data_IF_089215259622
#
_entry.id   IF_089215259622
#
_cell.length_a   1.000
_cell.length_b   1.000
_cell.length_c   1.000
_cell.angle_alpha   90.00
_cell.angle_beta   90.00
_cell.angle_gamma   90.00
#
_symmetry.space_group_name_H-M   'P 1'
#
loop_
_entity.id
_entity.type
_entity.pdbx_description
1 polymer ?
#
# COMPACT_ATOMS: atom_id res chain seq x y z
N UNK A 1 -50.72 -54.70 42.91
CA UNK A 1 -50.73 -53.55 41.99
C UNK A 1 -49.29 -53.88 41.39
N UNK A 2 -48.78 -53.82 40.18
CA UNK A 2 -47.59 -54.65 39.48
C UNK A 2 -46.48 -53.65 39.51
N UNK A 3 -45.25 -54.83 39.67
CA UNK A 3 -44.09 -53.80 39.23
C UNK A 3 -43.61 -53.35 38.54
N UNK A 4 -44.64 -53.34 37.09
CA UNK A 4 -44.39 -52.70 36.25
C UNK A 4 -44.63 -51.09 36.22
N UNK A 5 -46.06 -50.97 36.84
CA UNK A 5 -46.11 -49.38 37.28
C UNK A 5 -45.17 -48.57 37.81
N UNK A 6 -44.33 -48.98 38.85
CA UNK A 6 -43.17 -48.51 39.29
C UNK A 6 -42.07 -48.16 38.70
N UNK A 7 -41.66 -48.99 37.53
CA UNK A 7 -40.47 -49.07 36.24
C UNK A 7 -41.13 -48.00 35.50
N UNK A 8 -42.21 -47.76 35.22
CA UNK A 8 -42.88 -46.94 34.20
C UNK A 8 -42.76 -45.40 34.67
N UNK A 9 -43.15 -45.60 35.49
CA UNK A 9 -43.37 -44.05 36.69
C UNK A 9 -41.76 -43.25 36.78
N UNK A 10 -40.56 -44.63 37.53
CA UNK A 10 -39.44 -44.05 37.18
C UNK A 10 -38.70 -43.97 36.05
N UNK A 11 -38.87 -44.37 34.84
CA UNK A 11 -38.40 -43.86 34.09
C UNK A 11 -39.47 -42.58 33.11
N UNK A 12 -40.52 -42.74 32.98
CA UNK A 12 -41.32 -41.31 33.23
C UNK A 12 -40.58 -39.81 33.66
N UNK A 13 -40.18 -40.09 35.07
CA UNK A 13 -39.73 -39.29 35.64
C UNK A 13 -38.13 -38.89 35.54
N UNK A 14 -37.25 -39.71 35.57
CA UNK A 14 -36.44 -39.55 34.28
C UNK A 14 -36.13 -38.56 32.98
N UNK A 15 -36.78 -39.48 32.42
CA UNK A 15 -37.39 -38.34 31.12
C UNK A 15 -37.68 -37.01 31.37
N UNK A 16 -38.38 -37.22 32.19
CA UNK A 16 -38.77 -34.90 32.59
C UNK A 16 -37.74 -34.84 32.90
N UNK A 17 -37.13 -35.36 33.97
CA UNK A 17 -35.75 -34.52 34.79
C UNK A 17 -35.03 -34.35 33.68
N UNK A 18 -34.30 -35.10 32.24
CA UNK A 18 -33.76 -34.77 31.80
C UNK A 18 -34.38 -33.79 30.78
N UNK A 19 -35.12 -33.62 29.91
CA UNK A 19 -36.29 -32.58 29.69
C UNK A 19 -36.06 -31.55 30.02
N UNK A 20 -36.45 -31.15 31.77
CA UNK A 20 -36.26 -30.06 32.54
C UNK A 20 -34.76 -29.49 32.71
N UNK A 21 -33.57 -30.62 32.24
CA UNK A 21 -32.33 -29.98 32.55
C UNK A 21 -31.71 -29.35 31.16
N UNK A 22 -32.31 -30.20 30.08
CA UNK A 22 -32.11 -29.87 28.76
C UNK A 22 -32.39 -28.31 28.71
N UNK A 23 -33.69 -27.75 29.20
CA UNK A 23 -34.46 -26.57 28.69
C UNK A 23 -33.60 -25.29 29.98
N UNK A 24 -32.97 -26.01 30.83
CA UNK A 24 -32.63 -24.81 31.64
C UNK A 24 -30.67 -24.60 30.66
N UNK A 25 -30.37 -25.08 30.27
CA UNK A 25 -28.92 -24.45 29.23
C UNK A 25 -29.58 -23.61 28.55
N UNK A 26 -30.61 -22.61 28.79
CA UNK A 26 -30.37 -21.39 28.11
C UNK A 26 -28.97 -21.07 27.94
N UNK A 27 -29.26 -20.92 26.41
CA UNK A 27 -28.14 -20.42 25.37
C UNK A 27 -27.67 -19.28 26.00
N UNK A 28 -26.39 -19.47 26.74
CA UNK A 28 -25.63 -17.79 27.44
C UNK A 28 -25.73 -17.30 26.10
N UNK A 29 -26.23 -15.54 26.25
CA UNK A 29 -26.14 -15.07 24.90
C UNK A 29 -24.89 -14.74 25.24
N UNK A 30 -24.22 -14.84 23.82
CA UNK A 30 -22.58 -14.52 24.30
C UNK A 30 -22.55 -12.99 24.13
N UNK A 31 -22.21 -12.15 25.21
CA UNK A 31 -21.96 -10.56 25.47
C UNK A 31 -21.04 -10.63 24.15
N UNK A 32 -21.20 -10.27 22.91
CA UNK A 32 -20.24 -9.57 21.98
C UNK A 32 -20.13 -8.31 22.52
N UNK A 33 -18.63 -8.13 22.58
CA UNK A 33 -18.24 -6.61 22.79
C UNK A 33 -18.93 -5.62 22.08
N UNK A 34 -19.13 -4.37 22.66
CA UNK A 34 -19.79 -3.12 21.75
C UNK A 34 -18.15 -2.74 20.41
N UNK A 35 -18.97 -2.74 19.29
CA UNK A 35 -18.03 -2.55 18.29
C UNK A 35 -17.28 -1.55 17.85
N UNK A 36 -16.49 -1.22 18.08
CA UNK A 36 -15.44 -0.22 18.60
C UNK A 36 -15.00 0.26 17.12
N UNK A 37 -14.70 1.85 16.78
CA UNK A 37 -14.57 2.38 15.45
C UNK A 37 -13.20 1.28 15.11
N UNK A 38 -12.43 0.87 15.45
CA UNK A 38 -11.12 0.01 15.18
C UNK A 38 -11.54 -1.08 14.30
N UNK A 39 -12.42 -1.61 15.04
CA UNK A 39 -13.07 -3.07 14.91
C UNK A 39 -14.15 -3.08 13.33
N UNK A 40 -13.99 -1.95 12.91
CA UNK A 40 -15.17 -1.42 11.37
C UNK A 40 -14.29 -1.82 10.04
N UNK A 41 -15.08 -1.76 9.15
CA UNK A 41 -14.22 -2.07 7.90
C UNK A 41 -13.36 -0.62 7.73
N UNK A 42 -12.57 -0.51 6.50
CA UNK A 42 -11.88 0.41 6.44
C UNK A 42 -11.30 0.24 4.94
N UNK A 43 -11.34 1.76 4.00
CA UNK A 43 -10.94 1.20 2.52
C UNK A 43 -10.33 1.99 2.38
N UNK A 44 -9.70 2.41 0.96
CA UNK A 44 -8.95 3.26 0.53
C UNK A 44 -9.67 4.24 0.10
N UNK A 45 -9.58 5.55 0.08
CA UNK A 45 -10.09 6.84 -1.11
C UNK A 45 -9.11 7.46 -1.75
N UNK A 46 -9.22 7.28 -2.73
CA UNK A 46 -8.53 7.75 -4.18
C UNK A 46 -9.47 9.47 -3.95
N UNK A 47 -8.01 10.24 -3.57
CA UNK A 47 -8.32 11.24 -3.98
C UNK A 47 -7.77 12.19 -5.52
N UNK A 48 -8.39 11.40 -6.77
CA UNK A 48 -8.05 11.59 -7.86
C UNK A 48 -7.96 13.75 -8.28
N UNK A 49 -6.36 13.84 -7.86
CA UNK A 49 -6.11 14.92 -8.64
C UNK A 49 -6.38 16.10 -7.17
N UNK A 50 -6.43 14.93 -6.30
CA UNK A 50 -7.00 15.99 -5.10
C UNK A 50 -8.10 17.13 -5.12
N UNK A 51 -8.87 16.56 -6.35
CA UNK A 51 -10.15 17.76 -6.70
C UNK A 51 -10.90 17.17 -5.80
N UNK A 52 -11.12 17.74 -4.72
CA UNK A 52 -12.22 17.41 -3.58
C UNK A 52 -12.66 18.71 -3.18
N UNK A 53 -13.69 18.70 -3.09
CA UNK A 53 -14.70 20.29 -1.88
C UNK A 53 -15.33 19.84 -1.02
N UNK A 54 -15.93 20.71 -0.27
CA UNK A 54 -16.32 20.38 1.13
C UNK A 54 -18.00 19.35 0.85
N UNK A 55 -18.64 19.71 0.18
CA UNK A 55 -19.51 19.04 -0.24
C UNK A 55 -19.70 17.47 -0.60
N UNK A 56 -18.86 17.45 -1.24
CA UNK A 56 -18.99 16.20 -2.21
C UNK A 56 -17.72 15.05 -1.04
N UNK A 57 -16.46 15.81 0.16
CA UNK A 57 -16.14 15.03 0.87
C UNK A 57 -17.43 15.18 2.45
N UNK A 58 -18.00 15.50 2.66
CA UNK A 58 -19.29 15.29 3.44
C UNK A 58 -20.36 14.39 3.29
N UNK A 59 -20.59 14.20 2.15
CA UNK A 59 -21.48 13.66 1.09
C UNK A 59 -21.00 11.68 1.08
N UNK A 60 -20.26 11.82 0.82
CA UNK A 60 -19.01 10.79 0.96
C UNK A 60 -19.11 9.64 2.25
N UNK A 61 -18.57 11.13 3.03
CA UNK A 61 -18.75 10.24 4.45
C UNK A 61 -19.58 10.10 4.86
N UNK A 62 -20.58 10.64 5.28
CA UNK A 62 -22.25 9.85 5.64
C UNK A 62 -22.41 8.71 4.76
N UNK A 63 -22.30 8.65 3.55
CA UNK A 63 -22.60 7.24 2.64
C UNK A 63 -21.65 6.34 3.18
N UNK A 64 -20.25 6.51 3.95
CA UNK A 64 -19.30 5.38 4.62
C UNK A 64 -19.46 5.28 5.28
N UNK A 65 -19.84 6.42 6.47
CA UNK A 65 -20.98 6.31 7.90
C UNK A 65 -21.81 4.78 7.91
N UNK A 66 -22.89 5.35 6.74
CA UNK A 66 -24.28 4.52 6.73
C UNK A 66 -23.85 3.12 6.19
N UNK A 67 -22.98 2.90 5.57
CA UNK A 67 -22.27 1.54 5.05
C UNK A 67 -21.87 0.90 6.14
N UNK A 68 -21.57 1.49 7.09
CA UNK A 68 -20.84 0.90 8.71
C UNK A 68 -19.45 0.65 8.68
N UNK A 69 -18.28 2.10 7.93
CA UNK A 69 -17.41 2.22 7.24
C UNK A 69 -16.95 2.44 8.63
N UNK A 70 -15.51 2.41 9.66
CA UNK A 70 -14.82 2.88 10.74
C UNK A 70 -13.86 3.86 10.09
N UNK A 71 -13.23 3.78 9.28
CA UNK A 71 -12.14 4.72 8.91
C UNK A 71 -12.28 4.73 6.93
N UNK A 72 -11.22 5.94 6.98
CA UNK A 72 -11.04 5.84 5.31
C UNK A 72 -9.47 6.56 5.73
N UNK A 73 -9.04 5.26 4.08
CA UNK A 73 -7.68 5.90 4.11
C UNK A 73 -7.52 6.95 2.61
N UNK A 74 -7.16 8.30 3.02
CA UNK A 74 -6.98 8.93 2.12
C UNK A 74 -5.66 9.03 1.08
N UNK A 75 -5.76 8.76 -0.03
CA UNK A 75 -5.02 8.46 -1.01
C UNK A 75 -4.47 9.67 -2.10
N UNK A 76 -4.08 10.47 -1.81
CA UNK A 76 -3.76 11.56 -2.96
C UNK A 76 -3.27 11.48 -4.45
N UNK A 77 -3.92 11.33 -5.23
CA UNK A 77 -3.42 11.36 -6.62
C UNK A 77 -3.09 12.58 -7.91
N UNK A 78 -2.11 12.71 -8.34
CA UNK A 78 -1.86 13.76 -9.30
C UNK A 78 -1.78 13.99 -10.44
N UNK A 79 -2.00 14.35 -11.68
CA UNK A 79 -2.09 14.13 -12.59
C UNK A 79 -2.48 13.68 -13.20
N UNK A 80 -4.31 14.08 -12.86
CA UNK A 80 -5.81 13.32 -13.30
C UNK A 80 -5.65 14.24 -14.98
N UNK A 81 -5.70 13.44 -16.04
CA UNK A 81 -5.96 13.85 -17.32
C UNK A 81 -7.36 14.31 -17.60
N UNK A 82 -7.71 15.34 -17.76
CA UNK A 82 -9.17 16.08 -18.20
C UNK A 82 -9.63 16.72 -16.98
N UNK A 83 -8.99 16.87 -15.71
CA UNK A 83 -9.44 17.50 -14.53
C UNK A 83 -8.12 17.97 -13.82
N UNK A 84 -7.36 19.01 -14.54
CA UNK A 84 -6.08 19.48 -14.21
C UNK A 84 -6.66 20.99 -13.56
N UNK A 85 -7.96 21.28 -13.95
CA UNK A 85 -8.39 22.81 -13.87
C UNK A 85 -9.05 22.84 -11.82
N UNK A 86 -8.81 21.56 -11.46
CA UNK A 86 -9.85 20.80 -10.15
C UNK A 86 -8.86 20.72 -9.62
N UNK A 87 -7.65 20.35 -9.83
CA UNK A 87 -6.04 19.82 -9.53
C UNK A 87 -5.70 20.60 -7.98
N UNK A 88 -5.69 20.28 -6.69
CA UNK A 88 -5.13 21.15 -5.54
C UNK A 88 -3.87 20.37 -5.78
N UNK A 89 -3.08 21.10 -5.50
CA UNK A 89 -1.66 20.76 -5.04
C UNK A 89 -1.32 20.34 -4.10
N UNK A 90 -0.80 19.19 -4.01
CA UNK A 90 -0.69 17.77 -2.50
C UNK A 90 0.33 18.67 -1.95
N UNK A 91 -0.48 19.19 -0.37
CA UNK A 91 0.66 19.74 1.16
C UNK A 91 0.38 21.08 0.71
N UNK A 92 -0.67 22.12 -0.39
CA UNK A 92 -0.43 23.18 -1.23
C UNK A 92 -1.69 23.60 1.05
N UNK A 93 -1.90 25.08 0.85
CA UNK A 93 -2.64 25.35 1.91
C UNK A 93 -4.28 24.86 1.68
N UNK A 94 -4.86 24.83 0.51
CA UNK A 94 -5.81 24.37 0.20
C UNK A 94 -6.27 22.80 0.50
N UNK A 95 -5.20 22.42 0.61
CA UNK A 95 -4.91 21.10 0.09
C UNK A 95 -5.14 20.37 1.64
N UNK A 96 -4.40 21.18 3.06
CA UNK A 96 -4.24 21.25 4.22
C UNK A 96 -5.59 21.90 4.79
N UNK A 97 -6.49 22.26 4.32
CA UNK A 97 -7.64 22.99 4.16
C UNK A 97 -8.96 21.59 4.49
N UNK A 98 -8.57 21.17 2.97
CA UNK A 98 -9.27 20.05 2.54
C UNK A 98 -9.40 18.71 3.77
N UNK A 99 -7.91 18.21 4.07
CA UNK A 99 -7.73 17.52 4.95
C UNK A 99 -8.31 17.58 6.17
N UNK A 100 -8.02 18.88 6.67
CA UNK A 100 -8.72 19.06 8.30
C UNK A 100 -10.43 19.00 8.33
N UNK A 101 -10.65 19.61 7.48
CA UNK A 101 -12.05 19.64 6.90
C UNK A 101 -12.56 18.15 7.42
N UNK A 102 -12.09 17.41 6.19
CA UNK A 102 -12.28 15.87 5.95
C UNK A 102 -11.83 15.39 7.55
N UNK A 103 -11.43 15.35 8.49
CA UNK A 103 -10.75 15.05 9.86
C UNK A 103 -12.23 15.34 10.21
N UNK A 104 -12.18 16.64 10.53
CA UNK A 104 -13.56 17.10 11.31
C UNK A 104 -14.37 16.41 11.10
N UNK A 105 -14.93 16.32 9.91
CA UNK A 105 -16.20 15.42 9.52
C UNK A 105 -16.22 14.45 9.62
N UNK A 106 -15.16 13.40 9.59
CA UNK A 106 -15.06 12.31 9.91
C UNK A 106 -15.21 12.17 11.43
N UNK A 107 -14.33 12.69 12.40
CA UNK A 107 -14.65 12.78 13.66
C UNK A 107 -16.57 13.16 14.38
N UNK A 108 -17.39 14.29 13.37
CA UNK A 108 -18.62 14.25 14.10
C UNK A 108 -19.14 13.38 13.31
N UNK A 109 -18.70 11.86 12.39
CA UNK A 109 -19.58 10.41 12.10
C UNK A 109 -19.16 9.53 12.94
N UNK A 110 -18.10 9.42 13.81
CA UNK A 110 -17.76 8.46 14.54
C UNK A 110 -16.54 7.32 13.86
N UNK A 111 -15.83 8.35 12.69
CA UNK A 111 -15.11 7.96 11.66
C UNK A 111 -13.42 8.06 12.11
N UNK A 112 -12.59 7.27 11.74
CA UNK A 112 -11.57 8.03 11.25
C UNK A 112 -10.67 8.07 10.11
N UNK A 113 -9.72 8.78 10.35
CA UNK A 113 -9.16 9.13 8.53
C UNK A 113 -7.55 8.78 9.19
N UNK A 114 -7.49 7.47 8.22
CA UNK A 114 -5.66 7.57 7.70
C UNK A 114 -5.34 8.04 6.79
N UNK A 115 -3.52 8.26 6.07
CA UNK A 115 -3.30 8.71 4.91
C UNK A 115 -2.17 8.10 4.62
N UNK A 116 -2.07 7.50 3.28
CA UNK A 116 -0.60 7.70 2.70
C UNK A 116 0.10 8.29 3.05
N UNK A 117 1.72 8.38 3.36
CA UNK A 117 2.67 9.00 3.42
C UNK A 117 3.13 9.78 1.59
N UNK A 118 2.30 9.86 0.80
CA UNK A 118 2.78 10.18 -0.24
C UNK A 118 1.61 10.71 -1.30
N UNK A 119 2.09 11.14 -2.67
CA UNK A 119 0.68 11.27 -3.89
C UNK A 119 1.57 10.59 -4.99
N UNK A 120 0.03 9.69 -5.25
CA UNK A 120 0.63 8.67 -6.42
C UNK A 120 0.84 7.24 -6.29
N UNK A 121 1.55 6.61 -7.01
CA UNK A 121 1.99 5.14 -6.54
C UNK A 121 2.56 4.39 -7.92
N UNK A 122 3.85 4.23 -7.81
CA UNK A 122 4.76 4.29 -6.27
C UNK A 122 4.40 5.89 -6.15
N UNK A 123 5.15 5.96 -4.44
CA UNK A 123 5.11 7.15 -3.99
C UNK A 123 5.98 8.05 -4.89
N UNK A 124 6.06 9.36 -4.58
CA UNK A 124 6.63 10.21 -5.26
C UNK A 124 5.28 11.46 -5.90
N UNK A 125 6.07 12.49 -6.99
CA UNK A 125 4.97 13.30 -7.17
C UNK A 125 5.74 14.21 -8.01
N UNK A 126 5.31 15.57 -8.92
CA UNK A 126 6.04 16.56 -9.29
C UNK A 126 7.45 17.03 -8.61
N UNK A 127 7.04 17.61 -6.82
CA UNK A 127 7.63 18.07 -6.51
C UNK A 127 9.48 17.14 -6.02
N UNK A 128 9.54 15.54 -5.94
CA UNK A 128 10.32 14.95 -5.61
C UNK A 128 11.60 15.14 -6.62
N UNK A 129 12.50 15.43 -6.37
CA UNK A 129 13.83 16.22 -7.03
C UNK A 129 14.41 14.98 -7.58
N UNK A 130 15.87 14.96 -8.20
CA UNK A 130 16.09 13.49 -8.73
C UNK A 130 16.76 13.20 -7.40
N UNK A 131 17.33 14.23 -6.61
CA UNK A 131 18.39 13.48 -5.59
C UNK A 131 17.78 12.87 -4.25
N UNK A 132 16.21 13.36 -4.31
CA UNK A 132 15.55 12.47 -3.42
C UNK A 132 14.53 11.13 -4.51
N UNK A 133 14.67 11.15 -5.21
CA UNK A 133 14.37 9.85 -5.83
C UNK A 133 14.85 8.63 -5.77
N UNK A 134 14.29 7.90 -6.15
CA UNK A 134 14.57 6.24 -5.69
C UNK A 134 15.64 6.17 -6.70
N UNK A 135 16.27 5.57 -6.20
CA UNK A 135 18.36 4.95 -6.95
C UNK A 135 17.49 3.46 -7.76
N UNK A 136 18.05 3.56 -9.21
CA UNK A 136 17.96 2.46 -10.19
C UNK A 136 18.99 2.01 -10.31
N UNK A 137 19.17 1.15 -10.42
CA UNK A 137 20.42 0.13 -10.68
C UNK A 137 20.58 -1.02 -11.96
N UNK A 138 20.97 -0.57 -12.72
CA UNK A 138 21.51 -0.72 -14.41
C UNK A 138 22.21 -2.05 -14.36
N UNK A 139 22.20 -3.10 -14.88
CA UNK A 139 23.54 -3.74 -15.01
C UNK A 139 23.30 -4.42 -16.39
N UNK A 140 24.76 -4.18 -17.00
CA UNK A 140 24.36 -4.74 -18.68
C UNK A 140 25.91 -5.13 -18.43
N UNK A 141 25.84 -6.73 -19.35
CA UNK A 141 26.96 -7.75 -19.40
C UNK A 141 27.53 -7.23 -20.85
N UNK A 142 28.82 -6.81 -21.06
CA UNK A 142 29.73 -6.83 -22.56
C UNK A 142 30.06 -8.32 -22.82
N UNK A 143 30.50 -9.24 -23.90
CA UNK A 143 31.22 -9.80 -24.53
C UNK A 143 32.22 -9.40 -25.38
N UNK A 144 33.83 -9.72 -24.86
CA UNK A 144 34.80 -8.62 -25.60
C UNK A 144 36.04 -9.71 -25.56
N UNK A 145 36.42 -9.63 -26.92
CA UNK A 145 37.36 -11.00 -27.39
C UNK A 145 38.34 -9.98 -27.13
N UNK A 146 39.81 -10.78 -25.85
CA UNK A 146 41.13 -10.09 -25.50
C UNK A 146 41.45 -9.40 -26.41
N UNK A 147 42.70 -8.25 -26.53
CA UNK A 147 43.45 -8.35 -27.51
C UNK A 147 43.10 -7.16 -28.44
N UNK A 148 41.75 -7.26 -28.92
CA UNK A 148 41.05 -6.30 -29.68
C UNK A 148 40.12 -5.19 -28.68
N UNK A 149 39.95 -3.77 -29.62
CA UNK A 149 39.52 -2.71 -28.94
C UNK A 149 38.35 -3.19 -28.67
N UNK A 150 37.78 -2.05 -27.51
CA UNK A 150 36.08 -2.32 -26.89
C UNK A 150 35.48 -0.96 -27.54
N UNK A 151 34.42 -1.50 -28.15
CA UNK A 151 34.17 -0.78 -29.78
C UNK A 151 32.99 -0.08 -28.66
N UNK A 152 32.35 -0.71 -28.20
CA UNK A 152 30.95 0.05 -27.39
C UNK A 152 31.21 1.06 -26.39
N UNK A 153 30.03 1.62 -26.34
CA UNK A 153 30.23 2.63 -25.53
C UNK A 153 29.18 2.26 -23.75
N UNK A 154 30.06 2.21 -22.75
CA UNK A 154 29.36 1.92 -21.47
C UNK A 154 28.42 2.80 -21.05
N UNK A 155 26.88 2.73 -21.26
CA UNK A 155 26.22 4.16 -20.96
C UNK A 155 24.78 3.20 -20.95
N UNK A 156 24.03 3.83 -20.01
CA UNK A 156 22.79 3.46 -19.78
C UNK A 156 21.73 3.36 -21.07
N UNK A 157 21.41 2.47 -21.85
CA UNK A 157 20.33 2.22 -23.01
C UNK A 157 19.26 3.17 -23.10
N UNK A 158 18.35 3.20 -21.64
CA UNK A 158 17.33 4.16 -21.68
C UNK A 158 17.72 5.50 -21.54
N UNK A 159 17.40 6.09 -22.91
CA UNK A 159 17.43 7.94 -22.86
C UNK A 159 17.21 8.72 -22.03
N UNK A 160 15.74 8.05 -21.64
CA UNK A 160 15.43 8.83 -20.10
C UNK A 160 16.08 9.43 -18.93
N UNK A 161 16.85 7.92 -19.11
CA UNK A 161 17.65 7.59 -17.26
C UNK A 161 18.99 8.24 -17.97
N UNK A 162 19.42 8.33 -18.82
CA UNK A 162 21.15 8.47 -19.18
C UNK A 162 21.64 10.02 -18.95
N UNK A 163 20.81 11.22 -18.81
CA UNK A 163 21.13 12.44 -17.92
C UNK A 163 21.52 12.32 -16.66
N UNK A 164 21.41 11.51 -16.04
CA UNK A 164 21.16 11.33 -14.70
C UNK A 164 21.75 10.30 -14.22
N UNK A 165 22.33 8.72 -15.28
CA UNK A 165 23.37 7.70 -14.96
C UNK A 165 24.57 7.58 -14.91
N UNK A 166 25.01 7.36 -13.13
CA UNK A 166 26.64 7.68 -13.06
C UNK A 166 26.65 6.30 -12.99
N UNK A 167 28.03 5.66 -13.38
CA UNK A 167 28.65 4.72 -13.52
C UNK A 167 29.34 4.25 -11.98
N UNK A 168 29.20 3.34 -11.46
CA UNK A 168 29.27 3.06 -10.17
C UNK A 168 30.25 2.05 -10.27
N UNK A 169 30.22 0.81 -11.19
CA UNK A 169 31.46 -0.05 -11.47
C UNK A 169 31.15 -0.68 -12.51
N UNK A 170 32.66 -0.98 -13.75
CA UNK A 170 32.86 -1.65 -14.50
C UNK A 170 33.61 -2.45 -14.37
N UNK A 171 33.62 -4.15 -14.14
CA UNK A 171 34.25 -4.98 -13.80
C UNK A 171 34.44 -6.28 -15.05
N UNK A 172 35.74 -6.22 -15.50
CA UNK A 172 36.34 -7.29 -16.58
C UNK A 172 36.45 -8.75 -15.75
N UNK A 173 35.95 -9.71 -16.17
CA UNK A 173 35.94 -10.86 -15.91
C UNK A 173 36.82 -11.86 -17.30
N UNK A 174 37.89 -12.83 -16.71
CA UNK A 174 38.16 -13.65 -17.80
C UNK A 174 37.85 -15.28 -17.57
N UNK A 175 37.82 -15.91 -18.71
CA UNK A 175 37.76 -16.99 -18.94
C UNK A 175 38.43 -17.90 -17.68
N UNK A 176 39.80 -17.47 -17.00
CA UNK A 176 40.40 -17.97 -16.13
C UNK A 176 40.06 -17.81 -15.03
N UNK A 177 39.10 -16.83 -14.64
CA UNK A 177 38.57 -16.53 -13.47
C UNK A 177 39.29 -15.24 -12.64
N UNK A 178 39.94 -14.75 -13.51
CA UNK A 178 40.48 -13.20 -13.04
C UNK A 178 39.28 -12.16 -13.17
N UNK A 179 39.49 -11.59 -12.20
CA UNK A 179 38.42 -10.30 -11.98
C UNK A 179 39.47 -8.91 -12.19
N UNK A 180 39.24 -8.05 -12.60
CA UNK A 180 39.50 -6.32 -13.18
C UNK A 180 38.61 -5.63 -12.33
N UNK A 181 38.53 -4.54 -11.66
CA UNK A 181 38.20 -3.60 -11.48
C UNK A 181 39.29 -2.62 -12.45
N UNK A 182 38.09 -2.14 -13.67
CA UNK A 182 38.49 -1.03 -15.00
C UNK A 182 37.73 0.33 -14.81
N UNK A 183 36.70 0.80 -13.73
CA UNK A 183 35.96 1.61 -13.56
C UNK A 183 36.81 2.64 -13.90
N UNK A 184 38.07 3.10 -13.41
CA UNK A 184 38.94 4.67 -13.26
C UNK A 184 39.66 4.55 -15.59
N UNK A 185 39.50 3.36 -16.00
CA UNK A 185 39.51 3.43 -17.50
C UNK A 185 38.15 3.82 -17.73
N UNK A 186 37.15 4.16 -17.68
CA UNK A 186 36.34 4.67 -18.66
C UNK A 186 36.05 6.13 -18.38
N UNK A 187 35.97 6.56 -19.79
CA UNK A 187 35.92 8.22 -20.21
C UNK A 187 34.33 9.04 -19.50
N UNK A 188 34.42 9.83 -19.47
CA UNK A 188 33.31 10.85 -19.37
C UNK A 188 32.16 10.42 -20.72
N UNK A 189 32.81 10.24 -21.51
CA UNK A 189 31.61 9.66 -22.75
C UNK A 189 31.54 8.33 -23.18
N UNK A 190 32.05 7.66 -21.97
CA UNK A 190 31.73 6.14 -21.90
C UNK A 190 32.26 4.89 -22.64
N UNK A 191 33.73 5.59 -23.27
CA UNK A 191 34.72 5.03 -23.74
C UNK A 191 35.76 4.19 -22.56
N UNK A 192 35.87 3.34 -22.76
CA UNK A 192 36.46 2.37 -21.67
C UNK A 192 37.96 2.53 -22.77
N UNK A 193 39.28 2.91 -21.73
CA UNK A 193 40.34 3.51 -22.07
C UNK A 193 41.35 1.71 -21.92
N UNK A 194 41.18 0.65 -21.97
CA UNK A 194 41.61 -0.72 -21.13
C UNK A 194 41.69 -1.14 -22.18
N UNK A 195 42.94 -2.14 -22.58
CA UNK A 195 43.23 -3.27 -23.08
C UNK A 195 43.31 -4.91 -22.44
N UNK A 196 42.75 -5.63 -22.50
CA UNK A 196 42.98 -6.92 -22.02
C UNK A 196 43.41 -8.00 -22.21
#
# INVERSE_FOLDING_TARGET
MTDKNKIMNRKITILLGGLLMCASMGAQQADWPEIQTEAKPAARWWWMGSAVDKENLTRNLDAYAKAGMGTMEITPIYGVKGNEANEIPFLSSPWMEMLQYTESEAARLGMQIDMNTGTGWPFGGPEVGIEDAAGKLFITEYEWKGGEPFKEKIVVADSKQLPYAKLSRLMAYSDKGRCIDVTDKVTKDGRLQWKA
#
